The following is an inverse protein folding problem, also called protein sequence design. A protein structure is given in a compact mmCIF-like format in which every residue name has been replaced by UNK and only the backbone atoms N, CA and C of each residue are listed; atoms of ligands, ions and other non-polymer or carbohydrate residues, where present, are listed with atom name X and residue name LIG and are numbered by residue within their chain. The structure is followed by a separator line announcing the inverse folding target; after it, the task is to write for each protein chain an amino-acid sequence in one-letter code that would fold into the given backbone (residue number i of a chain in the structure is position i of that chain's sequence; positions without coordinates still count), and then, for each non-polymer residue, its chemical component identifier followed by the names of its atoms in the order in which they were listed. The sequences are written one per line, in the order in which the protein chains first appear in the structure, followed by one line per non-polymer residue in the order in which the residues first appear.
data_IF_552111037565
#
_entry.id   IF_552111037565
#
_cell.length_a   1.000
_cell.length_b   1.000
_cell.length_c   1.000
_cell.angle_alpha   90.00
_cell.angle_beta   90.00
_cell.angle_gamma   90.00
#
_symmetry.space_group_name_H-M   'P 1'
#
loop_
_entity.id
_entity.type
_entity.pdbx_description
1 polymer ?
#
# COMPACT_ATOMS: atom_id res chain seq x y z
N UNK A 1 -2.90 -21.13 -10.69
CA UNK A 1 -2.78 -20.29 -9.99
C UNK A 1 -0.92 -19.14 -10.81
N UNK A 2 -1.36 -17.95 -11.68
CA UNK A 2 0.50 -17.47 -11.30
C UNK A 2 1.30 -17.52 -10.27
N UNK A 3 2.41 -17.64 -10.72
CA UNK A 3 3.42 -17.54 -9.41
C UNK A 3 3.17 -16.11 -9.15
N UNK A 4 3.03 -15.85 -7.94
CA UNK A 4 2.38 -14.22 -6.93
C UNK A 4 3.99 -13.76 -6.87
N UNK A 5 4.28 -12.11 -7.74
CA UNK A 5 5.35 -11.16 -7.93
C UNK A 5 4.71 -10.04 -6.21
N UNK A 6 5.68 -10.68 -5.32
CA UNK A 6 5.74 -9.85 -4.29
C UNK A 6 6.33 -8.30 -4.84
N UNK A 7 7.10 -8.28 -5.13
CA UNK A 7 7.78 -7.21 -6.07
C UNK A 7 7.01 -6.24 -7.21
N UNK A 8 5.75 -6.94 -7.53
CA UNK A 8 5.13 -6.54 -8.55
C UNK A 8 3.97 -5.44 -8.42
N UNK A 9 3.13 -4.40 -8.89
CA UNK A 9 2.31 -3.81 -7.98
C UNK A 9 1.11 -4.48 -7.83
N UNK A 10 0.48 -4.13 -6.34
CA UNK A 10 -0.49 -4.49 -6.15
C UNK A 10 -1.26 -3.77 -5.72
N UNK A 11 -2.70 -3.50 -5.34
CA UNK A 11 -3.94 -2.97 -5.11
C UNK A 11 -4.65 -3.97 -4.30
N UNK A 12 -5.20 -3.54 -2.95
CA UNK A 12 -5.55 -4.53 -1.88
C UNK A 12 -6.71 -3.50 -1.48
N UNK A 13 -7.76 -4.19 -0.49
CA UNK A 13 -8.31 -3.34 0.30
C UNK A 13 -8.14 -4.15 2.04
N UNK A 14 -8.54 -3.11 3.09
CA UNK A 14 -8.55 -3.63 4.09
C UNK A 14 -10.31 -4.07 4.09
N UNK A 15 -10.26 -5.26 4.65
CA UNK A 15 -11.58 -5.38 4.85
C UNK A 15 -11.83 -6.13 6.33
N UNK A 16 -12.39 -6.04 7.79
CA UNK A 16 -12.75 -6.31 8.74
C UNK A 16 -13.95 -6.82 8.86
N UNK A 17 -14.68 -6.69 8.04
CA UNK A 17 -16.16 -7.17 7.86
C UNK A 17 -16.15 -8.91 8.39
N UNK A 18 -16.98 -9.37 9.10
CA UNK A 18 -17.01 -10.89 9.46
C UNK A 18 -17.13 -11.67 8.51
N UNK A 19 -16.59 -13.16 7.95
CA UNK A 19 -17.09 -14.03 6.95
C UNK A 19 -18.40 -14.62 7.00
N UNK A 20 -18.94 -14.45 8.27
CA UNK A 20 -20.79 -15.05 8.30
C UNK A 20 -21.14 -13.04 7.61
N UNK A 21 -21.35 -12.54 7.21
CA UNK A 21 -21.52 -11.72 6.88
C UNK A 21 -21.41 -11.06 5.05
N UNK A 22 -20.60 -11.65 4.60
CA UNK A 22 -19.69 -11.60 3.53
C UNK A 22 -19.49 -12.83 2.91
N UNK A 23 -19.95 -13.19 1.99
CA UNK A 23 -19.32 -14.29 0.86
C UNK A 23 -18.78 -14.15 -0.27
N UNK A 24 -18.10 -14.84 -1.18
CA UNK A 24 -17.84 -14.47 -2.77
C UNK A 24 -17.84 -13.69 -3.48
N UNK A 25 -19.18 -12.94 -3.16
CA UNK A 25 -20.08 -11.82 -4.41
C UNK A 25 -18.82 -10.37 -3.73
N UNK A 26 -18.22 -10.76 -2.49
CA UNK A 26 -17.18 -9.38 -2.13
C UNK A 26 -16.07 -9.44 -3.16
N UNK A 27 -15.22 -10.70 -3.43
CA UNK A 27 -14.02 -11.05 -3.60
C UNK A 27 -14.55 -10.23 -5.47
N UNK A 28 -15.14 -10.55 -6.07
CA UNK A 28 -15.79 -10.34 -7.56
C UNK A 28 -15.96 -8.17 -7.40
N UNK A 29 -16.65 -7.91 -6.61
CA UNK A 29 -17.11 -6.36 -6.21
C UNK A 29 -15.53 -5.57 -6.31
N UNK A 30 -14.61 -6.28 -5.23
CA UNK A 30 -13.58 -5.48 -4.99
C UNK A 30 -12.34 -6.02 -6.25
N UNK A 31 -12.15 -6.92 -7.22
CA UNK A 31 -11.66 -7.36 -8.15
C UNK A 31 -12.17 -6.14 -9.28
N UNK A 32 -13.68 -5.86 -9.08
CA UNK A 32 -14.28 -4.88 -9.82
C UNK A 32 -13.43 -3.55 -9.59
N UNK A 33 -13.15 -3.25 -8.61
CA UNK A 33 -12.80 -1.67 -7.60
C UNK A 33 -11.02 -2.01 -8.26
N UNK A 34 -10.81 -2.83 -9.59
CA UNK A 34 -8.80 -3.02 -9.08
C UNK A 34 -8.11 -3.97 -8.57
N UNK A 35 -9.05 -4.52 -7.36
CA UNK A 35 -7.88 -5.54 -6.74
C UNK A 35 -7.34 -6.73 -7.82
N UNK A 36 -6.12 -7.07 -6.74
CA UNK A 36 -5.43 -8.09 -7.84
C UNK A 36 -4.97 -8.60 -6.23
N UNK A 37 -4.99 -8.35 -5.19
CA UNK A 37 -4.58 -9.13 -4.15
C UNK A 37 -5.05 -8.68 -2.99
N UNK A 38 -6.26 -9.93 -2.66
CA UNK A 38 -7.66 -10.11 -1.93
C UNK A 38 -7.36 -10.01 0.11
N UNK A 39 -7.86 -9.59 0.57
CA UNK A 39 -7.39 -9.66 2.35
C UNK A 39 -9.32 -10.07 2.32
N UNK A 40 -9.09 -11.22 3.14
CA UNK A 40 -10.35 -12.39 2.99
C UNK A 40 -11.13 -11.32 4.04
N UNK A 41 -12.43 -11.67 4.43
CA UNK A 41 -13.51 -10.73 5.57
C UNK A 41 -12.89 -11.55 6.77
N UNK A 42 -13.28 -11.27 8.15
CA UNK A 42 -12.63 -12.02 9.11
C UNK A 42 -13.26 -12.94 9.56
N UNK A 43 -12.56 -14.70 9.52
CA UNK A 43 -12.89 -15.38 10.29
C UNK A 43 -12.65 -15.59 11.82
N UNK A 44 -14.07 -14.88 12.32
CA UNK A 44 -14.67 -15.02 14.19
C UNK A 44 -14.74 -16.33 14.41
N UNK A 45 -15.84 -16.61 14.10
CA UNK A 45 -16.56 -18.09 14.52
C UNK A 45 -16.52 -18.92 13.63
N UNK A 46 -16.40 -20.52 13.65
CA UNK A 46 -16.76 -21.81 12.65
C UNK A 46 -17.45 -21.87 12.01
N UNK A 47 -18.71 -21.10 11.92
CA UNK A 47 -19.90 -21.13 10.88
C UNK A 47 -19.28 -20.00 9.61
N UNK A 48 -18.40 -19.08 9.86
CA UNK A 48 -17.74 -18.78 8.84
C UNK A 48 -16.62 -18.93 7.97
N UNK A 49 -16.65 -20.33 8.53
CA UNK A 49 -15.84 -21.38 7.43
C UNK A 49 -16.21 -21.69 6.37
N UNK A 50 -17.14 -22.42 6.15
CA UNK A 50 -18.09 -22.00 5.00
C UNK A 50 -18.02 -21.18 3.91
N UNK A 51 -17.77 -19.91 4.50
CA UNK A 51 -18.12 -18.71 3.40
C UNK A 51 -16.54 -18.35 3.08
N UNK A 52 -15.25 -18.74 3.80
CA UNK A 52 -14.25 -18.30 3.86
C UNK A 52 -13.45 -19.28 2.42
N UNK A 53 -13.98 -20.23 2.65
CA UNK A 53 -13.53 -21.71 1.42
C UNK A 53 -14.30 -20.90 0.17
N UNK A 54 -15.55 -20.52 -0.09
CA UNK A 54 -16.17 -20.11 -1.28
C UNK A 54 -15.04 -18.24 -1.67
N UNK A 55 -14.92 -17.86 -0.87
CA UNK A 55 -14.45 -16.28 -0.66
C UNK A 55 -12.87 -16.86 -1.37
N UNK A 56 -12.04 -18.16 -1.13
CA UNK A 56 -10.56 -18.33 -1.51
C UNK A 56 -10.93 -19.44 -2.31
N UNK A 57 -12.13 -20.22 -3.06
CA UNK A 57 -12.35 -20.34 -4.51
C UNK A 57 -12.68 -19.72 -5.31
N UNK A 58 -13.16 -18.59 -5.05
CA UNK A 58 -13.42 -17.40 -6.22
C UNK A 58 -12.29 -16.68 -6.32
N UNK A 59 -11.39 -16.65 -5.58
CA UNK A 59 -9.53 -15.82 -5.56
C UNK A 59 -9.12 -16.78 -6.87
N UNK A 60 -9.12 -18.20 -6.40
CA UNK A 60 -8.40 -18.85 -7.26
C UNK A 60 -9.11 -19.02 -8.77
N UNK A 61 -10.60 -19.04 -9.02
CA UNK A 61 -10.80 -18.37 -10.37
C UNK A 61 -10.81 -17.48 -10.90
N UNK A 62 -10.66 -16.55 -10.26
CA UNK A 62 -10.25 -15.21 -10.64
C UNK A 62 -8.54 -14.87 -10.74
N UNK A 63 -7.51 -15.63 -10.57
CA UNK A 63 -6.21 -16.01 -10.28
C UNK A 63 -5.22 -15.13 -9.39
N UNK A 64 -6.22 -14.93 -8.24
CA UNK A 64 -6.08 -13.48 -7.20
C UNK A 64 -5.80 -14.61 -5.94
N UNK A 65 -4.34 -14.05 -5.08
CA UNK A 65 -3.99 -14.02 -4.07
C UNK A 65 -4.97 -13.76 -2.87
N UNK A 66 -5.08 -14.43 -2.04
CA UNK A 66 -5.59 -13.96 -0.37
C UNK A 66 -4.83 -14.02 0.49
N UNK A 67 -4.92 -12.66 1.73
CA UNK A 67 -4.34 -12.33 2.84
C UNK A 67 -5.45 -13.07 3.60
N UNK A 68 -5.24 -14.45 4.12
CA UNK A 68 -6.73 -14.61 5.23
C UNK A 68 -6.63 -14.56 6.78
N UNK A 69 -7.61 -13.82 6.93
CA UNK A 69 -7.74 -13.05 8.26
C UNK A 69 -8.50 -14.56 9.19
N UNK A 70 -7.93 -14.80 9.69
CA UNK A 70 -8.43 -15.96 10.58
C UNK A 70 -7.95 -15.39 12.43
N UNK A 71 -9.03 -14.90 13.24
CA UNK A 71 -8.52 -14.69 14.54
C UNK A 71 -8.21 -15.56 15.31
N UNK A 72 -8.51 -17.06 14.94
CA UNK A 72 -8.03 -18.28 15.54
C UNK A 72 -5.94 -17.88 15.80
N UNK A 73 -5.47 -16.93 14.97
CA UNK A 73 -3.96 -17.28 14.68
C UNK A 73 -3.30 -15.74 14.77
N UNK A 74 -4.05 -14.61 15.08
CA UNK A 74 -3.47 -13.53 15.35
C UNK A 74 -2.94 -13.90 16.54
N UNK A 75 -2.30 -12.22 16.85
CA UNK A 75 -1.32 -12.03 18.05
C UNK A 75 -2.14 -12.41 19.70
N UNK A 76 -3.48 -11.57 19.16
CA UNK A 76 -4.43 -11.75 20.56
C UNK A 76 -4.55 -12.79 21.40
N UNK A 77 -4.61 -13.55 20.35
CA UNK A 77 -4.29 -15.71 20.26
C UNK A 77 -3.20 -15.86 21.83
N UNK A 78 -2.18 -15.37 20.98
CA UNK A 78 -0.84 -15.93 21.18
C UNK A 78 -0.61 -15.25 22.97
N UNK A 79 -1.33 -13.91 22.99
CA UNK A 79 -0.89 -12.89 23.82
C UNK A 79 -1.80 -13.25 25.14
N UNK A 80 -2.85 -14.04 24.66
CA UNK A 80 -4.07 -14.19 26.18
C UNK A 80 -4.45 -15.56 26.32
N UNK A 81 -3.96 -16.44 25.89
CA UNK A 81 -3.83 -17.76 25.41
C UNK A 81 -2.81 -18.80 25.52
N UNK A 82 -1.62 -18.16 24.99
CA UNK A 82 -0.36 -18.94 25.15
C UNK A 82 -0.12 -19.79 23.79
N UNK A 83 1.05 -20.03 23.77
CA UNK A 83 1.74 -20.80 22.61
C UNK A 83 1.41 -21.70 22.35
N UNK A 84 1.15 -22.84 23.11
CA UNK A 84 0.56 -24.19 23.20
C UNK A 84 -1.24 -24.01 21.92
N UNK A 85 -1.79 -22.81 22.93
CA UNK A 85 -3.40 -23.01 21.93
C UNK A 85 -2.61 -22.34 20.87
N UNK A 86 -1.96 -20.95 20.87
CA UNK A 86 -1.54 -20.48 19.36
C UNK A 86 -1.09 -21.31 18.46
N UNK A 87 -0.49 -23.26 19.36
CA UNK A 87 -0.08 -23.65 18.02
C UNK A 87 -0.95 -24.80 17.62
N UNK A 88 -1.48 -24.97 18.27
CA UNK A 88 -3.21 -26.39 17.98
C UNK A 88 -3.88 -24.94 17.12
N UNK A 89 -3.90 -23.67 17.52
CA UNK A 89 -4.75 -23.13 16.30
C UNK A 89 -4.19 -23.19 14.71
N UNK A 90 -2.64 -22.56 14.87
CA UNK A 90 -2.11 -22.52 13.33
C UNK A 90 -2.09 -24.13 12.87
N UNK A 91 -1.96 -25.01 13.65
CA UNK A 91 -2.61 -26.62 12.84
C UNK A 91 -3.80 -26.61 12.56
N UNK A 92 -4.76 -25.97 13.10
CA UNK A 92 -6.51 -25.97 12.60
C UNK A 92 -6.60 -25.06 11.44
N UNK A 93 -5.96 -24.18 11.29
CA UNK A 93 -5.96 -23.14 10.35
C UNK A 93 -5.17 -23.33 8.70
N UNK A 94 -4.26 -24.26 9.04
CA UNK A 94 -3.39 -24.63 7.99
C UNK A 94 -3.52 -25.64 7.63
N UNK A 95 -4.35 -27.03 8.29
CA UNK A 95 -6.11 -28.05 7.48
C UNK A 95 -6.93 -27.44 6.88
N UNK A 96 -7.16 -26.32 7.33
CA UNK A 96 -8.75 -25.68 6.66
C UNK A 96 -8.18 -24.90 5.53
N UNK A 97 -6.72 -24.30 4.71
CA UNK A 97 -6.71 -23.26 4.23
C UNK A 97 -5.44 -24.08 3.35
N UNK A 98 -4.76 -25.53 3.37
CA UNK A 98 -3.19 -25.89 2.91
C UNK A 98 -4.22 -26.37 1.57
N UNK A 99 -5.14 -26.97 1.14
CA UNK A 99 -6.03 -26.97 0.13
C UNK A 99 -6.09 -25.92 -1.05
N UNK A 100 -5.93 -24.83 -0.58
CA UNK A 100 -6.53 -23.88 -1.60
C UNK A 100 -5.20 -22.51 -2.13
N UNK A 101 -4.64 -23.22 -3.21
CA UNK A 101 -3.34 -21.79 -3.19
C UNK A 101 -3.33 -20.58 -3.47
N UNK A 102 -4.89 -19.84 -3.61
CA UNK A 102 -5.26 -18.57 -2.94
C UNK A 102 -4.89 -17.80 -1.81
N UNK A 103 -4.45 -18.93 -1.19
CA UNK A 103 -4.29 -18.51 0.61
C UNK A 103 -3.07 -18.05 1.00
N UNK A 104 -2.26 -17.01 0.43
CA UNK A 104 -1.11 -16.69 0.36
C UNK A 104 -0.16 -16.32 1.34
N UNK A 105 -0.80 -15.53 2.32
CA UNK A 105 -0.93 -15.15 3.43
C UNK A 105 -1.72 -15.13 4.94
N UNK A 106 -1.32 -14.96 5.75
CA UNK A 106 -1.97 -15.35 6.61
C UNK A 106 -1.98 -13.81 7.94
N UNK A 107 -2.85 -12.95 8.22
CA UNK A 107 -2.43 -11.99 8.96
C UNK A 107 -2.59 -12.15 10.20
N UNK A 108 -1.45 -11.51 11.02
CA UNK A 108 -1.08 -11.75 12.42
C UNK A 108 -1.62 -10.91 13.27
N UNK A 109 -1.10 -9.40 12.27
CA UNK A 109 -1.28 -7.98 13.35
C UNK A 109 -1.84 -6.72 12.62
N UNK A 110 -2.36 -5.59 12.89
CA UNK A 110 -2.50 -4.55 13.18
C UNK A 110 -1.48 -3.45 13.98
N UNK A 111 -0.76 -2.57 13.20
CA UNK A 111 0.63 -1.96 14.19
C UNK A 111 0.34 -2.22 15.54
N UNK A 112 1.19 -2.85 15.39
CA UNK A 112 2.59 -3.00 16.75
C UNK A 112 2.72 -1.67 17.47
N UNK A 113 2.68 -1.35 18.62
CA UNK A 113 2.56 0.12 19.18
C UNK A 113 3.78 0.04 20.67
N UNK A 114 3.82 -1.33 20.99
CA UNK A 114 4.42 -1.57 22.47
C UNK A 114 5.85 -2.56 21.88
N UNK A 115 6.74 -2.09 23.31
CA UNK A 115 7.84 -3.50 22.91
C UNK A 115 7.44 -4.84 23.24
N UNK A 116 6.03 -5.22 23.96
CA UNK A 116 5.32 -6.41 24.39
C UNK A 116 4.59 -7.10 23.22
N UNK A 117 3.92 -6.16 22.19
CA UNK A 117 3.53 -6.63 20.59
C UNK A 117 4.48 -6.41 20.19
N UNK A 118 5.75 -5.93 20.04
CA UNK A 118 6.51 -6.33 18.42
C UNK A 118 7.05 -7.52 19.12
N UNK A 119 7.99 -7.77 20.68
CA UNK A 119 8.29 -9.17 20.62
C UNK A 119 7.41 -10.19 20.70
N UNK A 120 5.77 -10.07 20.58
CA UNK A 120 4.82 -11.15 20.54
C UNK A 120 4.43 -11.11 18.56
N UNK A 121 4.21 -10.35 18.13
CA UNK A 121 4.31 -10.43 16.94
C UNK A 121 5.54 -11.50 15.97
N UNK A 122 7.09 -10.71 16.56
CA UNK A 122 7.64 -11.30 15.93
C UNK A 122 8.28 -13.13 16.60
N UNK A 123 7.42 -13.69 17.51
CA UNK A 123 7.13 -14.91 17.88
C UNK A 123 6.05 -15.58 17.22
N UNK A 124 4.92 -15.07 17.26
CA UNK A 124 4.23 -15.39 16.38
C UNK A 124 4.43 -15.49 15.15
N UNK A 125 4.81 -14.72 14.15
CA UNK A 125 5.31 -14.89 12.98
C UNK A 125 6.52 -16.34 12.79
N UNK A 126 7.57 -16.29 13.85
CA UNK A 126 8.29 -17.04 13.86
C UNK A 126 7.80 -18.99 14.08
N UNK A 127 6.39 -18.69 14.73
CA UNK A 127 5.90 -20.08 15.36
C UNK A 127 4.90 -20.82 13.93
N UNK A 128 4.13 -19.29 13.42
CA UNK A 128 3.64 -19.47 11.80
C UNK A 128 4.75 -20.39 11.36
N UNK A 129 5.94 -19.85 10.79
CA UNK A 129 6.66 -20.32 9.62
C UNK A 129 7.07 -21.46 9.81
N UNK A 130 6.93 -22.00 11.18
CA UNK A 130 8.38 -23.05 11.92
C UNK A 130 7.12 -24.53 11.87
N UNK A 131 5.78 -24.50 12.60
CA UNK A 131 4.93 -25.33 13.06
C UNK A 131 4.24 -25.64 11.06
N UNK A 132 3.93 -24.47 10.05
CA UNK A 132 2.88 -24.95 9.53
C UNK A 132 4.23 -24.41 7.96
N UNK A 133 4.23 -23.62 7.89
CA UNK A 133 5.12 -22.69 6.41
C UNK A 133 4.48 -21.69 6.36
N UNK A 134 3.18 -21.43 6.75
CA UNK A 134 2.34 -20.37 6.55
C UNK A 134 3.07 -19.29 6.57
N UNK A 135 2.77 -18.15 5.60
CA UNK A 135 3.38 -16.75 5.06
C UNK A 135 2.84 -15.82 6.27
N UNK A 136 3.50 -15.57 7.41
CA UNK A 136 3.07 -14.41 8.61
C UNK A 136 2.49 -12.92 7.32
N UNK A 137 1.58 -11.96 7.67
CA UNK A 137 1.41 -10.87 7.36
C UNK A 137 0.94 -9.88 8.24
N UNK A 138 1.52 -8.71 8.31
CA UNK A 138 1.68 -7.62 9.72
C UNK A 138 1.91 -6.33 9.03
N UNK A 139 0.99 -5.22 9.43
CA UNK A 139 0.78 -4.13 9.39
C UNK A 139 1.04 -3.47 10.01
N UNK A 140 2.48 -2.44 9.52
CA UNK A 140 3.12 -1.43 10.88
C UNK A 140 2.62 -0.11 10.72
N UNK A 141 2.22 0.22 12.14
CA UNK A 141 2.02 1.86 12.52
C UNK A 141 3.31 2.91 11.31
N UNK A 142 2.45 4.31 11.24
CA UNK A 142 3.44 5.30 10.90
C UNK A 142 4.83 5.34 12.32
N UNK A 143 5.75 5.97 11.74
CA UNK A 143 6.79 6.08 12.17
C UNK A 143 6.91 7.61 12.25
N UNK A 144 6.31 8.39 11.69
CA UNK A 144 6.89 10.19 11.68
C UNK A 144 6.60 10.87 12.89
N UNK A 145 5.74 10.26 13.89
CA UNK A 145 5.56 10.83 15.05
C UNK A 145 6.60 10.29 16.59
N UNK A 146 7.47 9.68 15.96
CA UNK A 146 8.37 9.03 16.66
C UNK A 146 9.97 9.52 16.64
N UNK A 147 10.94 9.69 17.99
CA UNK A 147 11.92 10.20 17.62
C UNK A 147 12.64 9.03 16.65
N UNK A 148 13.77 10.14 16.02
CA UNK A 148 14.96 9.32 14.84
C UNK A 148 15.02 7.95 15.24
N UNK A 149 15.59 7.69 16.33
CA UNK A 149 16.22 6.35 17.01
C UNK A 149 15.11 5.57 17.05
N UNK A 150 14.10 5.76 17.47
CA UNK A 150 12.97 4.81 17.77
C UNK A 150 12.13 4.17 16.60
N UNK A 151 12.16 5.28 15.67
CA UNK A 151 11.58 5.11 14.00
C UNK A 151 12.65 3.89 13.62
N UNK A 152 13.99 3.93 13.50
CA UNK A 152 15.17 3.38 13.04
C UNK A 152 15.20 2.28 13.64
N UNK A 153 14.91 1.63 15.36
CA UNK A 153 14.87 0.97 15.79
C UNK A 153 13.72 -0.27 15.62
N UNK A 154 12.28 0.94 15.67
CA UNK A 154 11.32 -0.18 15.21
C UNK A 154 11.40 -0.72 13.83
N UNK A 155 11.79 -0.36 12.97
CA UNK A 155 11.74 -0.74 11.70
C UNK A 155 13.25 -1.43 11.48
N UNK A 156 14.07 -1.53 12.18
CA UNK A 156 14.84 -2.77 12.33
C UNK A 156 14.59 -4.02 12.60
N UNK A 157 13.51 -3.71 14.12
CA UNK A 157 12.94 -5.01 14.55
C UNK A 157 11.82 -5.85 13.85
N UNK A 158 11.34 -5.01 12.98
CA UNK A 158 10.07 -5.16 11.84
C UNK A 158 11.34 -6.10 10.95
N UNK A 159 11.73 -5.68 10.36
CA UNK A 159 12.75 -6.26 8.87
C UNK A 159 14.05 -7.49 9.77
N UNK A 160 14.08 -7.28 10.91
CA UNK A 160 14.79 -8.85 11.35
C UNK A 160 14.53 -9.38 11.70
N UNK A 161 13.12 -9.27 13.24
CA UNK A 161 12.42 -9.72 13.99
C UNK A 161 11.18 -10.47 13.05
N UNK A 162 10.63 -9.15 13.13
CA UNK A 162 9.57 -10.38 12.35
C UNK A 162 9.28 -11.07 10.72
N UNK A 163 10.82 -10.13 9.88
CA UNK A 163 10.67 -10.99 8.57
C UNK A 163 9.93 -10.93 7.63
N UNK A 164 9.04 -9.81 7.58
CA UNK A 164 7.91 -10.11 6.86
C UNK A 164 8.80 -9.65 4.72
N UNK A 165 7.53 -10.34 4.60
CA UNK A 165 7.67 -10.41 2.64
C UNK A 165 7.34 -9.41 1.86
N UNK A 166 7.36 -7.92 2.93
CA UNK A 166 6.72 -6.99 2.37
C UNK A 166 7.32 -5.51 3.54
N UNK A 167 7.24 -4.47 3.76
CA UNK A 167 7.09 -3.97 4.65
C UNK A 167 5.31 -3.14 4.15
N UNK A 168 4.73 -3.09 4.80
CA UNK A 168 3.44 -2.85 4.76
C UNK A 168 3.10 -1.52 6.20
N UNK A 169 3.30 -0.60 6.21
CA UNK A 169 2.53 0.52 6.97
C UNK A 169 1.36 1.38 6.48
N UNK A 170 0.47 2.15 8.37
CA UNK A 170 -0.46 2.72 7.76
C UNK A 170 -0.33 4.12 8.33
N UNK A 171 -0.50 5.01 7.08
CA UNK A 171 -0.25 6.26 7.01
C UNK A 171 -1.12 7.11 6.05
N UNK A 172 -1.99 8.03 6.67
CA UNK A 172 -3.24 8.65 5.73
C UNK A 172 -3.11 10.28 6.23
N UNK A 173 -2.16 10.82 6.63
CA UNK A 173 -1.53 12.14 6.70
C UNK A 173 -2.08 12.92 6.01
N UNK A 174 -1.59 12.84 4.82
CA UNK A 174 -1.59 13.36 3.33
C UNK A 174 -3.15 13.73 3.04
N UNK A 175 -4.44 13.33 3.73
CA UNK A 175 -5.28 13.34 3.85
C UNK A 175 -6.55 14.43 5.28
N UNK A 176 -5.39 14.82 5.76
CA UNK A 176 -5.81 16.02 7.06
C UNK A 176 -7.28 16.54 6.40
N UNK A 177 -8.14 16.60 6.78
CA UNK A 177 -8.88 17.57 6.80
C UNK A 177 -8.69 19.08 6.91
N UNK A 178 -8.44 19.66 7.96
CA UNK A 178 -8.01 21.06 8.14
C UNK A 178 -7.21 21.76 7.97
N UNK A 179 -7.32 23.00 7.62
CA UNK A 179 -6.55 23.51 6.17
C UNK A 179 -4.72 24.01 6.87
N UNK A 180 -5.08 23.75 8.55
CA UNK A 180 -3.55 24.40 9.01
C UNK A 180 -2.91 22.73 9.08
N UNK A 181 -3.69 22.25 9.42
CA UNK A 181 -3.17 20.95 9.47
C UNK A 181 -2.71 20.03 8.06
N UNK A 182 -2.61 20.22 7.17
CA UNK A 182 -2.31 19.79 5.86
C UNK A 182 -1.16 19.90 5.41
N UNK A 183 -0.63 21.08 5.77
CA UNK A 183 1.08 20.98 5.20
C UNK A 183 1.76 19.84 6.54
N UNK A 184 1.15 19.96 7.61
CA UNK A 184 2.32 19.29 8.44
C UNK A 184 1.44 17.28 8.62
N UNK A 185 0.38 17.40 7.91
CA UNK A 185 -0.02 16.35 7.32
C UNK A 185 0.83 15.14 5.99
N UNK A 186 1.29 15.86 5.22
CA UNK A 186 1.81 15.87 4.44
C UNK A 186 3.13 16.10 4.71
N UNK A 187 3.84 16.72 5.41
CA UNK A 187 5.44 16.73 6.22
C UNK A 187 5.92 15.61 6.65
N UNK A 188 4.20 14.68 7.47
CA UNK A 188 4.52 13.47 8.47
C UNK A 188 4.27 12.31 6.92
N UNK A 189 3.58 12.55 6.11
CA UNK A 189 3.46 11.77 5.15
C UNK A 189 4.73 10.87 4.72
N UNK A 190 5.50 12.41 3.78
CA UNK A 190 6.67 11.99 3.43
C UNK A 190 7.52 11.62 4.07
N UNK A 191 7.38 11.92 5.28
CA UNK A 191 9.21 11.00 6.14
C UNK A 191 8.62 10.04 6.23
N UNK A 192 7.52 9.47 6.51
CA UNK A 192 6.96 8.12 6.89
C UNK A 192 7.44 7.12 5.32
N UNK A 193 7.22 7.86 4.07
CA UNK A 193 7.25 7.17 3.19
C UNK A 193 8.94 7.15 3.28
N UNK A 194 9.49 8.54 3.04
CA UNK A 194 11.32 8.17 3.26
C UNK A 194 11.39 7.20 4.17
N UNK A 195 11.23 7.26 5.27
CA UNK A 195 11.93 6.09 6.37
C UNK A 195 11.41 4.66 6.19
N UNK A 196 10.03 4.85 5.39
CA UNK A 196 10.04 2.95 4.36
C UNK A 196 11.14 2.88 3.53
N UNK A 197 10.74 3.68 2.63
CA UNK A 197 11.51 3.15 1.48
C UNK A 197 12.93 3.10 1.74
N UNK A 198 13.73 3.67 2.64
CA UNK A 198 15.30 3.78 3.34
C UNK A 198 15.41 1.89 3.37
N UNK A 199 14.33 1.78 4.57
CA UNK A 199 14.56 0.31 5.13
C UNK A 199 14.22 -0.18 4.26
N UNK A 200 13.34 -0.47 3.36
CA UNK A 200 13.13 -1.21 2.15
C UNK A 200 14.17 -1.80 1.24
N UNK A 201 15.12 -1.03 1.08
CA UNK A 201 16.38 -0.86 0.04
C UNK A 201 17.08 -1.11 1.37
N UNK A 202 17.61 -0.54 2.47
CA UNK A 202 18.65 -1.37 3.39
C UNK A 202 18.44 -3.27 3.90
N UNK A 203 17.18 -3.38 3.39
CA UNK A 203 16.72 -4.62 3.68
C UNK A 203 16.45 -5.60 3.05
N UNK A 204 16.52 -4.81 1.19
CA UNK A 204 15.81 -5.58 0.32
C UNK A 204 14.23 -5.82 0.23
N UNK A 205 13.16 -5.07 0.80
CA UNK A 205 11.88 -5.60 1.00
C UNK A 205 11.18 -4.75 0.07
N UNK A 206 10.01 -4.72 -0.67
CA UNK A 206 9.49 -3.99 -1.10
C UNK A 206 7.96 -3.34 -0.19
N UNK A 207 7.96 -2.09 -0.60
CA UNK A 207 7.32 -1.29 0.08
C UNK A 207 5.98 -1.12 0.02
N UNK A 208 5.16 -1.17 0.55
CA UNK A 208 3.44 -1.44 0.77
C UNK A 208 2.65 -0.08 1.52
N UNK A 209 1.69 0.38 0.71
CA UNK A 209 1.13 1.54 2.14
C UNK A 209 -0.37 1.14 2.07
N UNK A 210 -0.70 1.30 3.48
CA UNK A 210 -2.16 2.22 3.10
C UNK A 210 -2.42 3.29 2.43
N UNK A 211 -3.72 3.38 1.97
CA UNK A 211 -4.02 4.60 1.55
C UNK A 211 -5.68 5.02 1.78
N UNK A 212 -6.00 6.33 2.45
CA UNK A 212 -6.79 6.67 2.61
C UNK A 212 -8.07 6.77 1.41
N UNK A 213 -9.51 5.96 1.52
CA UNK A 213 -10.26 5.90 0.97
C UNK A 213 -11.81 6.81 1.12
N UNK A 214 -11.89 6.46 2.76
CA UNK A 214 -13.01 7.07 3.53
C UNK A 214 -12.56 8.14 4.99
N UNK A 215 -13.02 8.94 4.34
CA UNK A 215 -12.61 10.07 6.04
C UNK A 215 -12.82 9.33 7.04
N UNK A 216 -12.56 9.74 8.31
CA UNK A 216 -12.68 9.78 9.62
C UNK A 216 -11.76 10.72 10.70
N UNK A 217 -12.06 10.68 11.81
CA UNK A 217 -11.60 11.49 12.92
C UNK A 217 -11.22 13.01 12.05
N UNK A 218 -9.96 13.40 12.25
CA UNK A 218 -9.30 14.50 11.42
C UNK A 218 -9.10 14.49 9.83
N UNK A 219 -9.49 13.17 9.29
CA UNK A 219 -9.50 12.93 7.89
C UNK A 219 -10.62 13.21 6.58
N UNK A 220 -9.98 13.99 5.95
CA UNK A 220 -10.94 14.25 4.58
C UNK A 220 -11.48 13.25 3.85
N UNK A 221 -12.71 13.00 3.28
CA UNK A 221 -12.98 12.60 2.49
C UNK A 221 -12.57 12.82 0.86
N UNK A 222 -11.38 11.72 0.78
CA UNK A 222 -10.68 12.10 -0.39
C UNK A 222 -11.44 11.92 -1.83
N UNK A 223 -11.09 13.31 -2.38
CA UNK A 223 -11.31 13.34 -4.15
C UNK A 223 -10.97 12.69 -4.94
N UNK A 224 -11.71 12.15 -6.12
CA UNK A 224 -10.93 11.35 -7.29
C UNK A 224 -9.65 11.68 -7.37
N UNK A 225 -9.37 13.41 -7.50
CA UNK A 225 -8.01 13.70 -7.98
C UNK A 225 -6.78 13.05 -6.80
N UNK A 226 -7.43 13.11 -5.38
CA UNK A 226 -6.70 12.60 -3.99
C UNK A 226 -6.07 11.17 -4.05
N UNK A 227 -7.38 10.78 -4.63
CA UNK A 227 -7.39 9.24 -5.22
C UNK A 227 -6.07 8.78 -6.19
N UNK A 228 -5.93 9.63 -6.94
CA UNK A 228 -5.33 9.06 -7.96
C UNK A 228 -3.42 9.63 -7.72
N UNK A 229 -3.77 11.14 -6.42
CA UNK A 229 -2.57 11.56 -6.31
C UNK A 229 -1.97 10.65 -4.80
N UNK A 230 -2.46 9.98 -4.00
CA UNK A 230 -2.04 8.97 -3.00
C UNK A 230 -1.61 7.44 -3.76
N UNK A 231 -2.18 7.11 -4.88
CA UNK A 231 -1.34 6.21 -6.09
C UNK A 231 0.10 6.82 -6.71
N UNK A 232 -0.27 7.71 -7.60
CA UNK A 232 1.23 8.12 -8.47
C UNK A 232 2.23 8.61 -7.35
N UNK A 233 1.79 9.20 -6.24
CA UNK A 233 2.96 9.86 -5.67
C UNK A 233 3.81 8.72 -5.05
N UNK A 234 2.67 7.50 -4.49
CA UNK A 234 3.34 6.26 -3.55
C UNK A 234 4.71 5.71 -4.61
N UNK A 235 3.61 5.43 -5.68
CA UNK A 235 4.60 5.06 -6.87
C UNK A 235 5.99 5.56 -7.58
N UNK A 236 5.77 7.13 -7.72
CA UNK A 236 7.38 7.58 -7.51
C UNK A 236 7.94 7.67 -6.32
N UNK A 237 8.01 7.13 -5.37
CA UNK A 237 8.96 7.13 -4.47
C UNK A 237 9.21 5.93 -4.13
N UNK A 238 8.82 4.45 -4.99
CA UNK A 238 9.02 3.50 -4.46
C UNK A 238 8.20 2.31 -4.20
N UNK A 239 6.55 2.73 -3.62
CA UNK A 239 5.78 1.93 -3.33
C UNK A 239 5.24 1.23 -4.26
N UNK A 240 5.06 0.01 -3.58
CA UNK A 240 4.93 -1.00 -5.17
C UNK A 240 3.85 -2.04 -4.45
N UNK A 241 3.04 -1.64 -3.45
CA UNK A 241 1.50 -1.83 -3.02
C UNK A 241 0.64 -1.41 -2.45
N UNK A 242 -0.49 -1.37 -2.28
CA UNK A 242 -1.35 -0.18 -1.94
C UNK A 242 -2.71 -1.09 -1.15
N UNK A 243 -2.84 -0.14 -0.41
CA UNK A 243 -4.01 -1.16 0.99
C UNK A 243 -4.97 0.10 0.91
N UNK A 244 -6.43 0.67 0.42
CA UNK A 244 -7.22 1.02 0.66
C UNK A 244 -8.18 1.37 1.87
N UNK A 245 -8.47 1.80 2.81
CA UNK A 245 -8.72 1.88 4.11
C UNK A 245 -10.14 2.59 4.14
N UNK A 246 -11.21 3.05 4.34
CA UNK A 246 -11.95 1.08 4.41
C UNK A 246 -12.99 1.21 3.49
N UNK A 247 -13.35 0.31 2.53
CA UNK A 247 -14.66 0.52 1.78
C UNK A 247 -15.74 0.31 2.06
N UNK A 248 -15.82 -0.37 3.22
CA UNK A 248 -17.16 -0.35 3.16
C UNK A 248 -17.71 0.05 4.42
N UNK A 249 -19.02 0.50 4.47
CA UNK A 249 -19.56 0.97 5.69
C UNK A 249 -20.09 0.01 6.67
N UNK A 250 -19.35 -0.48 7.45
CA UNK A 250 -20.06 -1.42 8.27
C UNK A 250 -19.04 -1.58 9.15
N UNK A 251 -18.90 -1.02 10.70
CA UNK A 251 -18.79 -1.25 11.98
C UNK A 251 -17.21 -0.63 12.37
N UNK A 252 -16.73 0.36 11.34
CA UNK A 252 -15.53 0.77 11.57
C UNK A 252 -15.65 2.31 12.82
N UNK A 253 -16.04 3.19 12.36
CA UNK A 253 -16.40 4.61 13.12
C UNK A 253 -17.77 5.20 12.61
N UNK A 254 -17.95 5.70 13.73
CA UNK A 254 -19.71 6.41 13.85
C UNK A 254 -20.01 7.89 13.51
N UNK A 255 -18.16 8.28 12.63
CA UNK A 255 -17.81 9.83 11.77
C UNK A 255 -17.03 9.31 10.64
N UNK A 256 -17.15 7.53 10.27
CA UNK A 256 -16.69 7.38 8.79
C UNK A 256 -17.91 8.04 8.09
N UNK A 257 -16.87 8.49 6.71
CA UNK A 257 -17.92 9.13 5.58
C UNK A 257 -17.14 8.68 3.71
N UNK A 258 -18.33 8.38 3.09
CA UNK A 258 -17.90 7.82 1.99
C UNK A 258 -16.91 6.80 1.78
N UNK A 259 -17.63 5.83 2.25
CA UNK A 259 -17.22 4.81 1.66
C UNK A 259 -17.61 4.43 0.35
N UNK A 260 -16.98 3.07 -0.39
CA UNK A 260 -17.35 2.91 -1.63
C UNK A 260 -18.61 2.19 -1.83
N UNK A 261 -18.57 1.31 -0.56
CA UNK A 261 -19.55 0.33 -0.71
C UNK A 261 -21.13 0.31 0.78
N UNK A 262 -21.88 0.86 0.56
CA UNK A 262 -22.99 1.39 1.54
C UNK A 262 -23.29 0.27 2.49
N UNK A 263 -23.93 0.48 3.81
CA UNK A 263 -24.12 -0.68 5.23
C UNK A 263 -25.38 -1.86 4.12
N UNK A 264 -25.92 -1.71 2.96
CA UNK A 264 -27.02 -2.74 2.46
C UNK A 264 -26.08 -3.29 1.40
N UNK A 265 -24.41 -2.92 1.04
CA UNK A 265 -23.91 -3.23 -0.34
C UNK A 265 -23.80 -2.83 -1.03
N UNK A 266 -24.83 -1.88 -1.55
CA UNK A 266 -24.68 -0.93 -2.82
C UNK A 266 -23.81 -0.19 -3.18
N UNK A 267 -23.22 -0.28 -4.19
CA UNK A 267 -22.08 0.67 -5.04
C UNK A 267 -22.54 2.02 -4.77
N UNK A 268 -21.63 2.97 -4.14
CA UNK A 268 -21.52 4.36 -4.04
C UNK A 268 -20.53 5.26 -4.52
N UNK A 269 -21.34 6.89 -5.40
CA UNK A 269 -20.19 7.38 -6.47
C UNK A 269 -18.60 6.70 -5.75
N UNK A 270 -18.32 6.66 -4.87
CA UNK A 270 -16.64 6.30 -4.56
C UNK A 270 -16.40 5.49 -4.60
N UNK A 271 -17.05 4.30 -5.03
CA UNK A 271 -16.83 2.93 -5.79
C UNK A 271 -16.14 3.24 -6.88
N UNK A 272 -17.05 4.00 -7.78
CA UNK A 272 -16.45 4.17 -9.20
C UNK A 272 -15.22 5.02 -9.59
N UNK A 273 -14.96 5.91 -8.32
CA UNK A 273 -13.92 6.98 -8.25
C UNK A 273 -12.78 6.07 -8.23
N UNK A 274 -12.40 4.91 -7.05
CA UNK A 274 -11.59 4.35 -6.30
C UNK A 274 -11.53 2.85 -7.64
N UNK A 275 -12.37 2.28 -8.58
CA UNK A 275 -12.45 1.43 -9.34
C UNK A 275 -11.88 1.98 -10.26
N UNK A 276 -12.19 3.41 -10.70
CA UNK A 276 -11.46 3.81 -12.58
C UNK A 276 -9.95 4.40 -11.97
N UNK A 277 -9.83 4.98 -10.69
CA UNK A 277 -8.08 5.29 -10.53
C UNK A 277 -7.53 4.11 -10.43
N UNK A 278 -8.03 3.34 -9.47
CA UNK A 278 -6.93 1.65 -9.21
C UNK A 278 -7.03 1.03 -11.13
N UNK A 279 -7.72 0.97 -11.69
CA UNK A 279 -7.60 0.52 -12.85
C UNK A 279 -6.67 1.56 -14.08
N UNK A 280 -6.81 2.73 -14.03
CA UNK A 280 -6.06 3.67 -14.62
C UNK A 280 -4.30 3.39 -14.30
N UNK A 281 -4.57 3.50 -12.62
CA UNK A 281 -2.83 3.21 -12.23
C UNK A 281 -2.17 1.75 -12.86
N UNK A 282 -3.40 0.76 -12.70
CA UNK A 282 -2.80 -0.73 -12.76
C UNK A 282 -2.21 -0.69 -14.66
N UNK A 283 -3.43 0.31 -15.72
CA UNK A 283 -2.97 0.25 -16.88
C UNK A 283 -1.78 1.31 -17.25
N UNK A 284 -1.75 2.12 -17.04
CA UNK A 284 -0.54 3.26 -17.29
C UNK A 284 0.39 3.22 -17.03
N UNK A 285 0.37 3.18 -15.17
CA UNK A 285 2.11 3.36 -14.16
C UNK A 285 2.48 1.67 -14.06
N UNK A 286 1.60 0.89 -13.36
CA UNK A 286 1.79 -0.09 -13.27
C UNK A 286 2.75 -1.36 -13.82
N UNK A 287 1.95 -1.05 -15.06
CA UNK A 287 2.33 -1.85 -16.24
C UNK A 287 3.75 -1.20 -16.94
N UNK A 288 3.97 0.12 -17.02
CA UNK A 288 5.03 0.77 -17.46
C UNK A 288 6.20 0.20 -16.58
N UNK A 289 6.36 0.07 -15.40
CA UNK A 289 7.05 0.17 -14.32
C UNK A 289 7.36 -1.16 -13.33
N UNK A 290 6.82 -2.26 -13.69
CA UNK A 290 6.70 -3.98 -13.41
C UNK A 290 8.37 -4.30 -13.28
N UNK A 291 8.60 -3.53 -15.12
CA UNK A 291 10.31 -3.96 -15.54
C UNK A 291 11.23 -3.36 -15.00
N UNK A 292 10.64 -2.49 -13.76
CA UNK A 292 11.98 -1.85 -12.94
C UNK A 292 11.75 -1.93 -11.47
N UNK A 293 13.04 -1.22 -10.73
CA UNK A 293 13.55 -1.09 -9.56
C UNK A 293 13.61 0.69 -9.10
N UNK A 294 13.13 0.91 -8.36
CA UNK A 294 12.88 1.96 -7.99
C UNK A 294 14.30 2.81 -7.45
N UNK A 295 14.73 3.67 -8.09
CA UNK A 295 16.32 4.16 -8.01
C UNK A 295 15.98 4.91 -6.73
N UNK A 296 15.53 6.16 -6.93
CA UNK A 296 15.69 7.25 -6.48
C UNK A 296 14.38 8.20 -6.89
N UNK A 297 13.87 9.47 -5.68
CA UNK A 297 12.97 10.50 -6.30
C UNK A 297 13.67 11.76 -5.29
N UNK A 298 13.08 12.53 -6.54
CA UNK A 298 13.80 14.18 -6.39
C UNK A 298 11.67 14.89 -5.84
N UNK A 299 12.34 16.03 -5.13
CA UNK A 299 11.36 16.78 -5.30
C UNK A 299 11.44 17.75 -5.97
N UNK A 300 10.24 18.93 -6.59
CA UNK A 300 10.50 20.18 -7.12
C UNK A 300 8.72 21.01 -6.57
N UNK A 301 9.73 22.25 -6.83
CA UNK A 301 8.48 23.04 -5.82
C UNK A 301 8.04 22.89 -4.74
N UNK A 302 8.30 21.64 -4.03
CA UNK A 302 7.96 20.90 -2.86
C UNK A 302 8.60 20.81 -1.39
N UNK A 303 9.01 21.30 -0.23
CA UNK A 303 10.01 20.97 0.55
C UNK A 303 9.45 20.01 1.92
N UNK A 304 8.55 19.31 1.22
CA UNK A 304 7.80 18.67 2.57
C UNK A 304 8.59 17.01 2.53
N UNK A 305 8.89 16.95 3.73
CA UNK A 305 9.51 15.56 4.20
C UNK A 305 11.00 15.95 3.98
N UNK A 306 12.17 15.14 3.78
CA UNK A 306 13.71 15.10 3.60
C UNK A 306 14.10 14.42 2.42
N UNK A 307 13.31 14.52 1.23
CA UNK A 307 13.94 14.07 -0.16
C UNK A 307 14.25 15.15 -0.78
N UNK A 308 15.61 14.31 -1.38
CA UNK A 308 16.33 15.35 -2.16
C UNK A 308 15.48 16.21 -3.33
N UNK A 309 16.09 17.70 -3.51
CA UNK A 309 15.12 18.67 -4.45
C UNK A 309 15.88 18.33 -5.57
N UNK A 310 15.17 18.43 -6.63
CA UNK A 310 16.20 19.01 -8.14
C UNK A 310 16.54 19.92 -8.54
N UNK A 311 17.25 20.11 -8.72
CA UNK A 311 18.15 21.13 -9.48
C UNK A 311 18.65 20.72 -10.95
N UNK A 312 18.91 21.63 -12.03
CA UNK A 312 19.02 21.59 -12.96
C UNK A 312 20.54 21.24 -12.26
N UNK A 313 21.58 20.19 -13.41
CA UNK A 313 23.26 19.84 -13.43
C UNK A 313 23.23 18.67 -12.25
N UNK A 314 22.00 18.55 -11.60
CA UNK A 314 22.25 17.37 -10.00
C UNK A 314 22.01 15.64 -10.82
N UNK A 315 21.66 15.80 -11.97
CA UNK A 315 20.98 14.48 -12.35
C UNK A 315 21.68 13.84 -14.30
N UNK A 316 22.42 12.75 -14.38
CA UNK A 316 22.91 12.64 -15.81
C UNK A 316 21.64 12.65 -16.79
N UNK A 317 20.56 12.06 -16.44
CA UNK A 317 19.92 11.74 -17.51
C UNK A 317 18.48 13.07 -17.60
N UNK A 318 17.81 13.90 -16.47
CA UNK A 318 17.48 14.98 -16.10
C UNK A 318 17.88 16.16 -16.48
N UNK A 319 17.99 17.02 -17.20
CA UNK A 319 18.68 18.17 -17.87
C UNK A 319 18.16 19.64 -17.22
N UNK A 320 16.76 19.21 -17.48
CA UNK A 320 15.67 20.57 -16.71
C UNK A 320 14.63 20.09 -16.49
N UNK A 321 13.75 20.50 -15.37
CA UNK A 321 12.51 20.59 -15.13
C UNK A 321 12.09 21.92 -14.88
N UNK A 322 10.73 21.68 -15.00
CA UNK A 322 9.92 23.05 -15.33
C UNK A 322 8.23 22.94 -14.84
N UNK A 323 7.80 23.61 -13.93
CA UNK A 323 6.08 23.60 -13.65
C UNK A 323 5.71 25.09 -13.54
N UNK A 324 4.74 25.34 -14.74
CA UNK A 324 3.86 26.48 -14.57
C UNK A 324 3.48 26.98 -13.07
N UNK A 325 3.44 28.06 -12.64
CA UNK A 325 3.23 28.63 -11.48
C UNK A 325 3.92 27.67 -10.37
N UNK A 326 5.23 27.45 -10.31
CA UNK A 326 6.06 26.66 -9.57
C UNK A 326 4.79 25.66 -8.96
N UNK A 327 4.31 24.53 -9.65
CA UNK A 327 3.44 23.59 -9.04
C UNK A 327 4.13 22.59 -8.36
N UNK A 328 3.97 21.96 -7.13
CA UNK A 328 5.08 20.61 -7.23
C UNK A 328 4.88 19.29 -8.09
N UNK A 329 5.94 18.96 -8.24
CA UNK A 329 6.26 17.69 -8.77
C UNK A 329 6.98 17.11 -8.05
N UNK A 330 6.74 15.50 -8.36
CA UNK A 330 7.64 14.49 -7.42
C UNK A 330 7.97 13.67 -9.31
N UNK A 331 9.39 13.63 -9.02
CA UNK A 331 9.93 12.74 -10.06
C UNK A 331 10.98 11.92 -9.91
N UNK A 332 9.73 10.59 -10.16
CA UNK A 332 10.53 9.29 -9.91
C UNK A 332 11.90 8.65 -10.64
N UNK A 333 12.63 7.90 -10.45
CA UNK A 333 13.53 7.51 -11.47
C UNK A 333 13.68 5.92 -10.96
N UNK A 334 14.02 5.23 -12.34
CA UNK A 334 13.85 3.91 -11.93
C UNK A 334 15.02 3.17 -12.80
N UNK A 335 15.50 1.55 -12.61
CA UNK A 335 16.45 1.18 -12.84
C UNK A 335 15.62 -0.02 -13.66
N UNK A 336 16.00 -0.85 -14.85
CA UNK A 336 15.30 -2.19 -14.98
C UNK A 336 16.13 -3.45 -14.01
N UNK A 337 14.81 -3.98 -14.28
CA UNK A 337 15.05 -5.08 -13.31
C UNK A 337 16.22 -6.64 -13.64
N UNK A 338 16.01 -6.51 -15.39
CA UNK A 338 16.92 -7.30 -15.99
C UNK A 338 18.17 -6.83 -16.68
N UNK A 339 18.04 -5.69 -17.13
CA UNK A 339 18.70 -4.84 -17.74
C UNK A 339 19.19 -3.05 -17.31
N UNK A 340 20.42 -3.11 -16.35
CA UNK A 340 20.46 -1.98 -15.82
C UNK A 340 20.78 -0.20 -16.63
N UNK A 341 20.75 -0.68 -18.12
CA UNK A 341 20.94 0.36 -18.95
C UNK A 341 19.38 0.69 -19.30
N UNK A 342 18.37 0.45 -19.23
CA UNK A 342 17.11 0.86 -19.06
C UNK A 342 16.71 1.80 -18.22
N UNK A 343 16.15 2.99 -18.41
CA UNK A 343 15.57 3.31 -17.56
C UNK A 343 14.73 4.01 -17.82
N UNK A 344 14.10 4.08 -16.64
CA UNK A 344 12.67 4.95 -16.52
C UNK A 344 12.71 6.18 -15.71
N UNK A 345 11.46 7.67 -16.21
CA UNK A 345 11.32 8.54 -15.07
C UNK A 345 10.17 8.57 -15.10
N UNK A 346 9.03 8.58 -13.76
CA UNK A 346 7.63 8.95 -13.47
C UNK A 346 7.96 10.86 -13.20
N UNK A 347 7.53 11.78 -14.05
CA UNK A 347 6.88 12.75 -13.67
C UNK A 347 5.39 12.54 -12.67
N UNK A 348 5.05 13.39 -11.98
CA UNK A 348 4.07 12.73 -11.16
C UNK A 348 3.77 15.24 -11.55
N UNK A 349 2.41 15.29 -11.03
CA UNK A 349 1.82 16.64 -10.87
C UNK A 349 1.60 16.21 -8.97
N UNK A 350 2.30 16.79 -8.26
CA UNK A 350 2.44 16.77 -6.86
C UNK A 350 1.31 17.71 -5.99
N UNK A 351 0.55 18.33 -6.86
CA UNK A 351 -0.49 19.12 -6.79
C UNK A 351 -1.72 17.97 -6.46
N UNK A 352 -2.43 18.51 -5.47
CA UNK A 352 -3.92 17.96 -5.09
C UNK A 352 -5.23 18.37 -5.54
N UNK A 353 -4.64 19.16 -5.86
CA UNK A 353 -6.00 19.94 -6.41
C UNK A 353 -5.81 20.53 -8.05
N UNK A 354 -4.84 21.17 -8.40
CA UNK A 354 -4.47 22.15 -8.89
C UNK A 354 -3.71 21.20 -10.90
N UNK A 355 -4.37 21.43 -11.91
CA UNK A 355 -3.32 21.12 -13.32
C UNK A 355 -1.94 21.95 -13.04
N UNK A 356 -1.25 21.16 -13.67
CA UNK A 356 -0.06 21.30 -14.03
C UNK A 356 0.50 21.27 -15.56
N UNK A 357 0.99 22.29 -16.10
CA UNK A 357 1.65 22.07 -17.04
C UNK A 357 3.17 22.63 -16.63
N UNK A 358 3.65 21.19 -16.92
CA UNK A 358 4.91 20.92 -16.92
C UNK A 358 5.72 20.37 -18.46
N UNK A 359 7.35 20.72 -18.49
CA UNK A 359 8.32 20.65 -19.05
C UNK A 359 9.03 19.80 -18.64
N UNK A 360 9.90 19.00 -19.30
CA UNK A 360 11.08 17.93 -18.97
C UNK A 360 11.66 17.76 -20.27
N UNK A 361 13.16 18.01 -19.96
CA UNK A 361 13.92 17.76 -21.07
C UNK A 361 15.23 17.18 -20.50
N UNK A 362 15.29 15.98 -21.49
CA UNK A 362 16.38 14.57 -20.90
C UNK A 362 17.58 14.97 -21.82
N UNK A 363 18.96 15.30 -21.63
CA UNK A 363 20.34 14.90 -21.86
C UNK A 363 20.06 14.09 -22.68
N UNK A 364 21.71 13.47 -22.64
CA UNK A 364 22.55 12.29 -23.55
C UNK A 364 22.73 12.64 -25.06
N UNK A 365 22.92 11.61 -25.14
CA UNK A 365 23.36 11.37 -26.64
C UNK A 365 22.42 12.21 -27.81
N UNK A 366 21.07 11.76 -27.14
CA UNK A 366 19.65 12.40 -27.89
C UNK A 366 18.89 12.94 -27.02
N UNK A 367 19.62 14.33 -26.85
CA UNK A 367 18.51 15.19 -26.23
C UNK A 367 17.21 15.59 -26.87
N UNK A 368 15.65 15.53 -25.62
CA UNK A 368 14.93 15.86 -26.36
C UNK A 368 14.03 15.86 -25.04
N UNK A 369 12.54 17.39 -25.40
CA UNK A 369 12.12 17.72 -24.15
C UNK A 369 10.31 17.36 -24.42
N UNK A 370 9.63 17.32 -23.59
CA UNK A 370 8.38 17.30 -23.77
C UNK A 370 7.57 17.90 -22.45
N UNK A 371 6.13 18.27 -23.04
CA UNK A 371 5.49 19.75 -22.10
C UNK A 371 4.11 19.23 -22.52
N UNK A 372 3.43 18.82 -21.46
CA UNK A 372 2.66 18.19 -20.76
C UNK A 372 1.93 18.33 -19.63
N UNK A 373 0.57 18.45 -20.12
CA UNK A 373 -0.74 18.94 -18.39
C UNK A 373 -1.20 17.55 -18.17
N UNK A 374 -0.66 17.85 -16.85
CA UNK A 374 -0.85 16.98 -15.98
C UNK A 374 -1.96 17.33 -15.07
N UNK A 375 -3.20 16.47 -14.75
CA UNK A 375 -3.74 16.90 -13.74
C UNK A 375 -3.56 16.60 -12.14
N UNK A 376 -4.02 17.17 -11.62
CA UNK A 376 -3.86 16.93 -10.22
C UNK A 376 -4.05 15.02 -10.05
N UNK A 377 -2.33 15.02 -8.78
CA UNK A 377 -1.83 13.50 -8.62
C UNK A 377 -2.11 12.79 -9.87
N UNK A 378 -1.54 13.07 -11.57
CA UNK A 378 -1.92 12.00 -12.95
C UNK A 378 -0.34 12.34 -13.00
N UNK A 379 -0.02 11.09 -13.43
CA UNK A 379 1.67 11.01 -13.61
C UNK A 379 2.23 10.83 -15.62
N UNK A 380 2.96 11.16 -15.50
CA UNK A 380 4.09 10.70 -17.05
C UNK A 380 5.20 9.86 -17.13
N UNK A 381 5.48 8.90 -17.24
CA UNK A 381 6.29 7.86 -17.32
C UNK A 381 7.12 8.37 -18.94
N UNK A 382 8.77 7.98 -18.93
CA UNK A 382 9.32 8.47 -20.17
C UNK A 382 10.04 7.22 -19.58
N UNK A 383 10.11 5.95 -20.64
CA UNK A 383 11.13 4.93 -20.87
C UNK A 383 12.32 5.44 -21.59
N UNK A 384 13.58 5.20 -21.16
CA UNK A 384 14.73 5.65 -21.42
C UNK A 384 15.74 4.61 -22.22
#
# INVERSE_FOLDING_TARGET
MKKFDVNGYQISFWNYVATHLQGEEMVDLMKNMGCNLYMSPEHKIAEGLPNMHKVLRRCEQLEMPCIVYDHRVTLRVLLDKGEGEYIANLKAAYADYKDYPAALYCFVWDEPNSDEEYAGVIRACELMRAETGLRPFVSLNHVGMLAEKDADRVLRLAAEGIRPDVLLYNCYSQCMEEECDRRQGLENYYHNLQKFIEAGKKYNLPVWQSLLLTGHLCLANPTQKQLRWQLNVGAAHGVTGFFWFHPLELGYSPDACGHAIDCRGNKTPKYDMAAYESFRFMEDVASKLQGYVHEKTYHFHTNEGEFERFYADRDELIAQVYTEYNRPAVIGKFVGKTDPSRRAVMLVNASQENICHARITFGGEKPFTDDVYLSAGSAKIYEL
#
